data_IF_143295769876
#
_entry.id   IF_143295769876
#
_cell.length_a   1.000
_cell.length_b   1.000
_cell.length_c   1.000
_cell.angle_alpha   90.00
_cell.angle_beta   90.00
_cell.angle_gamma   90.00
#
_symmetry.space_group_name_H-M   'P 1'
#
loop_
_entity.id
_entity.type
_entity.pdbx_description
1 polymer ?
#
# COMPACT_ATOMS: atom_id res chain seq x y z
N UNK A 1 -14.18 -3.11 4.37
CA UNK A 1 -12.98 -2.20 4.93
C UNK A 1 -11.84 -2.34 3.39
N UNK A 2 -11.48 -0.75 3.65
CA UNK A 2 -10.50 -0.69 2.58
C UNK A 2 -9.26 -0.28 2.86
N UNK A 3 -8.14 -0.57 1.71
CA UNK A 3 -6.90 -0.09 1.65
C UNK A 3 -6.47 0.57 1.12
N UNK A 4 -5.58 1.40 1.30
CA UNK A 4 -4.45 2.35 0.87
C UNK A 4 -2.71 1.86 0.66
N UNK A 5 -2.86 2.57 -0.84
CA UNK A 5 -0.95 2.77 -1.26
C UNK A 5 -0.91 3.90 -0.22
N UNK A 6 0.44 3.89 0.29
CA UNK A 6 0.83 5.22 1.47
C UNK A 6 1.22 6.61 0.33
N UNK A 7 2.10 5.77 -0.12
CA UNK A 7 3.18 7.40 -0.82
C UNK A 7 2.09 8.22 -1.94
N UNK A 8 1.76 7.47 -2.73
CA UNK A 8 0.72 8.51 -3.87
C UNK A 8 -0.66 8.60 -3.38
N UNK A 9 -1.76 7.76 -2.80
CA UNK A 9 -2.66 7.98 -2.45
C UNK A 9 -2.50 8.88 -1.11
N UNK A 10 -2.43 8.58 0.22
CA UNK A 10 -2.46 9.44 1.13
C UNK A 10 -2.17 10.74 1.02
N UNK A 11 -0.37 10.82 0.57
CA UNK A 11 0.05 12.07 -0.04
C UNK A 11 -1.08 12.75 -0.81
N UNK A 12 -1.98 12.52 -1.81
CA UNK A 12 -3.09 13.38 -2.57
C UNK A 12 -4.66 13.31 -1.93
N UNK A 13 -4.13 13.34 -0.67
CA UNK A 13 -5.51 13.64 0.36
C UNK A 13 -6.71 12.59 0.49
N UNK A 14 -6.23 11.59 -0.34
CA UNK A 14 -7.35 10.43 0.15
C UNK A 14 -6.54 9.62 1.35
N UNK A 15 -7.95 9.75 2.07
CA UNK A 15 -7.09 9.65 3.57
C UNK A 15 -8.07 8.41 4.39
N UNK A 16 -7.43 7.28 4.49
CA UNK A 16 -7.97 6.15 4.95
C UNK A 16 -9.40 6.73 6.65
N UNK A 17 -10.34 5.57 6.71
CA UNK A 17 -11.16 5.70 7.99
C UNK A 17 -10.32 4.37 8.72
N UNK A 18 -10.54 5.09 10.09
CA UNK A 18 -10.22 4.04 11.34
C UNK A 18 -10.36 2.45 11.45
N UNK A 19 -10.88 2.33 10.35
CA UNK A 19 -11.29 0.79 10.40
C UNK A 19 -10.61 0.13 9.11
N UNK A 20 -10.06 1.50 8.26
CA UNK A 20 -9.03 1.48 7.01
C UNK A 20 -7.94 0.46 7.46
N UNK A 21 -7.19 -0.06 6.14
CA UNK A 21 -5.61 -0.34 6.38
C UNK A 21 -4.36 0.68 5.09
N UNK A 22 -3.44 0.45 5.50
CA UNK A 22 -2.69 1.22 4.97
C UNK A 22 -1.60 0.07 4.23
N UNK A 23 -1.33 -0.21 2.92
CA UNK A 23 -0.48 -1.61 2.65
C UNK A 23 0.47 -0.74 1.57
N UNK A 24 1.80 -0.41 2.31
CA UNK A 24 2.98 0.40 1.71
C UNK A 24 3.83 -0.27 0.97
N UNK A 25 4.49 -0.04 -0.17
CA UNK A 25 5.91 -0.32 -1.35
C UNK A 25 6.93 -0.11 -0.06
N UNK A 26 6.97 0.63 1.16
CA UNK A 26 8.54 1.11 1.69
C UNK A 26 8.50 -0.50 2.96
N UNK A 27 9.97 -0.36 2.93
CA UNK A 27 10.01 -1.70 3.79
C UNK A 27 9.90 -1.62 5.25
N UNK A 28 10.03 -3.33 6.00
CA UNK A 28 9.65 -3.08 7.48
C UNK A 28 11.06 -3.24 8.05
N UNK A 29 12.00 -2.05 7.42
CA UNK A 29 13.03 -1.49 8.52
C UNK A 29 12.61 -0.65 8.98
N UNK A 30 13.59 -0.55 10.54
CA UNK A 30 12.85 0.27 11.46
C UNK A 30 13.28 1.86 10.76
N UNK A 31 13.59 2.39 10.44
CA UNK A 31 13.75 3.77 9.42
C UNK A 31 13.21 3.81 8.33
N UNK A 32 12.56 3.01 7.52
CA UNK A 32 11.00 2.93 6.88
C UNK A 32 10.23 3.22 7.70
N UNK A 33 9.75 2.42 8.59
CA UNK A 33 8.64 2.23 9.28
C UNK A 33 8.68 3.41 10.32
N UNK A 34 9.49 4.16 10.77
CA UNK A 34 9.21 5.31 11.49
C UNK A 34 9.06 6.60 10.69
N UNK A 35 9.79 6.25 9.34
CA UNK A 35 9.15 7.55 8.35
C UNK A 35 8.10 7.49 8.00
N UNK A 36 7.68 6.62 7.98
CA UNK A 36 5.63 5.90 7.14
C UNK A 36 5.13 6.90 8.50
N UNK A 37 5.65 6.43 9.91
CA UNK A 37 4.71 6.67 10.98
C UNK A 37 4.69 8.41 11.34
N UNK A 38 6.15 8.78 11.12
CA UNK A 38 5.92 10.57 10.48
C UNK A 38 5.24 11.12 9.48
N UNK A 39 5.27 10.40 8.27
CA UNK A 39 4.63 11.32 6.94
C UNK A 39 3.24 11.04 7.60
N UNK A 40 2.97 10.08 8.44
CA UNK A 40 1.15 9.96 8.50
C UNK A 40 0.70 10.58 9.51
N UNK A 41 1.17 11.18 10.44
CA UNK A 41 0.72 12.52 11.02
C UNK A 41 0.47 13.44 10.51
N UNK A 42 2.25 14.10 9.91
CA UNK A 42 1.90 15.01 8.63
C UNK A 42 0.81 15.45 7.92
N UNK A 43 0.22 14.00 7.04
CA UNK A 43 -0.11 13.98 6.45
C UNK A 43 -1.98 13.83 7.15
N UNK A 44 -2.18 13.41 8.63
CA UNK A 44 -3.44 13.91 9.11
C UNK A 44 -4.09 12.38 8.71
N UNK A 45 -3.47 11.30 8.57
CA UNK A 45 -3.51 10.16 8.67
C UNK A 45 -3.92 9.82 10.37
N UNK A 46 -5.28 8.99 10.72
CA UNK A 46 -5.55 8.68 12.25
C UNK A 46 -4.83 8.01 12.59
N UNK A 47 -4.70 8.15 13.74
CA UNK A 47 -3.76 7.47 15.13
C UNK A 47 -4.34 5.79 14.76
N UNK A 48 -3.31 4.71 14.98
CA UNK A 48 -4.47 3.50 15.23
C UNK A 48 -4.24 2.20 14.11
N UNK A 49 -4.37 3.30 13.13
CA UNK A 49 -4.26 3.03 11.21
C UNK A 49 -3.22 1.37 11.19
N UNK A 50 -3.78 0.38 11.26
CA UNK A 50 -2.62 -0.71 11.20
C UNK A 50 -2.13 -0.04 9.10
N UNK A 51 -0.57 -0.57 9.40
CA UNK A 51 0.19 -0.14 8.23
C UNK A 51 0.45 -1.78 7.78
N UNK A 52 0.63 -2.00 6.88
CA UNK A 52 1.49 -3.36 6.22
C UNK A 52 2.59 -2.47 5.43
N UNK A 53 3.93 -3.36 5.82
CA UNK A 53 5.07 -2.75 5.21
C UNK A 53 5.59 -3.98 4.38
N UNK A 54 6.20 -3.62 3.07
CA UNK A 54 7.05 -4.87 2.61
C UNK A 54 7.72 -5.35 2.87
N UNK A 55 7.97 -6.67 3.08
CA UNK A 55 8.89 -7.55 3.23
C UNK A 55 10.52 -6.76 3.14
N UNK A 56 11.42 -6.40 3.93
CA UNK A 56 12.98 -5.66 3.30
C UNK A 56 13.59 -7.22 2.14
N UNK A 57 13.19 -8.23 2.61
CA UNK A 57 14.08 -8.89 1.30
C UNK A 57 13.14 -8.83 -0.01
N UNK A 58 11.99 -8.12 -0.45
CA UNK A 58 11.07 -7.78 -1.23
C UNK A 58 11.53 -6.49 -1.76
N UNK A 59 11.99 -5.81 -0.98
CA UNK A 59 12.46 -4.09 -1.44
C UNK A 59 13.80 -4.57 -2.36
N UNK A 60 13.99 -3.45 -3.31
CA UNK A 60 15.84 -2.86 -3.23
C UNK A 60 16.00 -3.60 -5.62
N UNK A 61 15.22 -3.91 -5.83
CA UNK A 61 14.98 -4.24 -7.46
C UNK A 61 14.64 -2.18 -7.76
N UNK A 62 15.71 -1.89 -8.77
CA UNK A 62 15.34 -0.50 -9.26
C UNK A 62 14.17 -0.43 -10.14
N UNK A 63 13.81 0.71 -10.66
CA UNK A 63 12.46 0.44 -12.14
C UNK A 63 11.40 -0.12 -11.63
N UNK A 64 11.17 -0.04 -13.33
CA UNK A 64 9.71 -1.12 -13.09
C UNK A 64 10.07 -2.69 -12.71
N UNK A 65 10.90 -3.44 -12.57
CA UNK A 65 10.64 -4.67 -11.98
C UNK A 65 10.50 -4.47 -10.10
N UNK A 66 10.94 -3.35 -9.57
CA UNK A 66 10.71 -2.94 -8.28
C UNK A 66 9.31 -2.62 -8.33
N UNK A 67 8.36 -2.10 -8.94
CA UNK A 67 6.77 -1.64 -9.16
C UNK A 67 6.50 -2.69 -8.83
N UNK A 68 6.46 -3.65 -10.25
CA UNK A 68 5.83 -4.92 -10.38
C UNK A 68 5.65 -5.72 -9.14
N UNK A 69 7.11 -5.68 -8.55
CA UNK A 69 7.19 -6.66 -7.43
C UNK A 69 6.07 -6.36 -6.03
N UNK A 70 6.21 -4.86 -5.71
CA UNK A 70 5.65 -3.87 -4.76
C UNK A 70 3.96 -4.23 -5.43
N UNK A 71 3.80 -4.66 -6.49
CA UNK A 71 2.62 -4.49 -6.61
C UNK A 71 1.93 -6.26 -6.71
N UNK A 72 2.95 -6.74 -6.68
CA UNK A 72 2.75 -7.79 -6.16
C UNK A 72 2.07 -8.52 -4.75
N UNK A 73 3.59 -8.05 -3.93
CA UNK A 73 3.45 -7.92 -2.42
C UNK A 73 1.75 -7.40 -1.85
N UNK A 74 1.43 -6.05 -2.50
CA UNK A 74 0.39 -5.43 -2.07
C UNK A 74 -1.13 -6.44 -2.78
N UNK A 75 -1.05 -7.33 -3.59
CA UNK A 75 -1.99 -7.98 -4.28
C UNK A 75 -2.10 -9.29 -3.12
N UNK A 76 -1.22 -9.59 -2.76
CA UNK A 76 -0.85 -10.86 -2.14
C UNK A 76 -1.93 -10.32 -0.14
N UNK A 77 -1.41 -9.09 0.14
CA UNK A 77 -1.81 -8.57 1.32
C UNK A 77 -3.34 -7.84 1.11
N UNK A 78 -3.88 -7.72 0.06
CA UNK A 78 -5.17 -7.56 -0.57
C UNK A 78 -5.87 -8.84 -0.35
N UNK A 79 -5.85 -9.75 -0.88
CA UNK A 79 -6.11 -11.22 -0.75
C UNK A 79 -6.42 -11.59 0.57
N UNK A 80 -5.14 -11.31 1.67
CA UNK A 80 -4.92 -11.87 2.79
C UNK A 80 -6.20 -10.95 3.86
N UNK A 81 -5.95 -9.81 4.06
CA UNK A 81 -7.42 -9.15 4.52
C UNK A 81 -8.44 -8.97 3.84
N UNK A 82 -8.68 -9.99 2.95
CA UNK A 82 -10.18 -9.68 2.25
C UNK A 82 -10.59 -8.24 2.09
N UNK A 83 -9.63 -7.44 1.34
CA UNK A 83 -10.55 -5.96 1.11
C UNK A 83 -11.27 -5.67 0.14
N UNK A 84 -12.33 -4.75 0.57
CA UNK A 84 -13.41 -4.70 -0.45
C UNK A 84 -13.49 -3.74 -1.16
N UNK A 85 -12.57 -2.63 -1.06
CA UNK A 85 -11.58 -2.07 -2.33
C UNK A 85 -10.29 -1.56 -2.02
N UNK A 86 -9.28 -1.66 -3.31
CA UNK A 86 -7.96 -0.95 -2.57
C UNK A 86 -7.69 0.07 -3.36
N UNK A 87 -6.95 1.09 -3.35
CA UNK A 87 -6.88 2.89 -4.29
C UNK A 87 -5.68 2.65 -4.32
N UNK A 88 -4.56 2.75 -5.78
CA UNK A 88 -3.14 2.45 -5.80
C UNK A 88 -3.12 3.57 -6.57
N UNK A 89 -2.02 4.47 -7.05
CA UNK A 89 -1.56 5.22 -7.94
C UNK A 89 -0.84 5.14 -8.44
N UNK A 90 0.22 4.43 -8.60
CA UNK A 90 1.27 4.16 -9.47
C UNK A 90 0.58 3.06 -10.40
N UNK A 91 0.75 3.56 -11.93
CA UNK A 91 0.08 2.48 -12.85
C UNK A 91 0.86 1.07 -12.67
N UNK A 92 2.33 0.82 -12.92
CA UNK A 92 2.74 -0.38 -12.86
C UNK A 92 2.71 -1.24 -11.72
N UNK A 93 2.46 -0.72 -10.77
CA UNK A 93 1.95 -1.55 -9.20
C UNK A 93 0.19 -1.76 -9.20
N UNK A 94 -0.31 -0.59 -10.00
CA UNK A 94 -1.72 -0.61 -10.09
C UNK A 94 -2.20 -1.87 -11.48
N UNK A 95 -1.33 -2.06 -12.44
CA UNK A 95 -1.69 -3.27 -13.46
C UNK A 95 -1.33 -4.67 -12.69
N UNK A 96 0.00 -4.72 -12.00
CA UNK A 96 0.77 -5.39 -11.41
C UNK A 96 -0.20 -6.49 -9.87
N UNK A 97 -1.16 -5.24 -9.93
CA UNK A 97 -2.03 -5.79 -8.82
C UNK A 97 -2.70 -6.97 -9.18
N UNK A 98 -3.79 -5.98 -10.05
CA UNK A 98 -4.91 -6.54 -10.83
C UNK A 98 -4.33 -7.86 -12.11
N UNK A 99 -3.24 -8.18 -12.45
CA UNK A 99 -2.49 -9.48 -12.67
C UNK A 99 -2.37 -10.22 -11.49
N UNK A 100 -2.55 -10.43 -10.31
CA UNK A 100 -1.74 -11.00 -9.12
C UNK A 100 -2.82 -11.15 -8.34
N UNK A 101 -4.05 -10.29 -7.88
CA UNK A 101 -4.88 -10.61 -7.58
C UNK A 101 -5.64 -11.54 -7.78
N UNK A 102 -6.33 -12.43 -6.66
CA UNK A 102 -7.08 -13.40 -6.48
C UNK A 102 -8.65 -13.68 -6.37
N UNK A 103 -8.54 -12.86 -5.31
CA UNK A 103 -10.34 -12.22 -4.67
C UNK A 103 -10.63 -11.26 -5.72
N UNK A 104 -12.18 -10.59 -5.15
CA UNK A 104 -12.82 -9.80 -5.68
C UNK A 104 -13.04 -8.64 -5.64
N UNK A 105 -11.51 -8.08 -4.88
CA UNK A 105 -11.44 -6.63 -4.05
C UNK A 105 -11.69 -5.63 -5.33
N UNK A 106 -12.24 -4.74 -5.03
CA UNK A 106 -12.11 -3.33 -6.10
C UNK A 106 -11.09 -2.76 -6.42
N UNK A 107 -10.16 -2.56 -7.74
CA UNK A 107 -9.09 -1.56 -7.53
C UNK A 107 -9.54 -0.31 -8.12
N UNK A 108 -9.18 0.36 -7.22
CA UNK A 108 -9.23 1.87 -7.79
C UNK A 108 -8.27 2.73 -7.84
N UNK A 109 -7.99 3.18 -8.93
CA UNK A 109 -6.93 3.98 -9.64
C UNK A 109 -7.33 5.99 -9.22
N UNK A 110 -5.86 6.21 -8.92
CA UNK A 110 -5.92 7.12 -8.07
C UNK A 110 -5.17 8.21 -8.60
#
# INVERSE_FOLDING_TARGET
>A
MKGYDYDGVTSKGILPGINDVIITGRSCSTNDVLRTQRDMIKHGVPSGIAVYHMPTAWKGLPGKIGLVRTGQWKAMMIDALELEEFFEDEPTQYQSILDHLKGTTKITKV
#
